data_IF_029565964170
#
_entry.id   IF_029565964170
#
_cell.length_a   1.000
_cell.length_b   1.000
_cell.length_c   1.000
_cell.angle_alpha   90.00
_cell.angle_beta   90.00
_cell.angle_gamma   90.00
#
_symmetry.space_group_name_H-M   'P 1'
#
loop_
_entity.id
_entity.type
_entity.pdbx_description
1 polymer ?
#
# COMPACT_ATOMS: atom_id res chain seq x y z
N UNK A 1 -2.53 42.41 -59.56
CA UNK A 1 -0.99 42.82 -59.15
C UNK A 1 -1.88 42.22 -57.35
N UNK A 2 -1.74 41.32 -57.19
CA UNK A 2 -1.96 40.41 -56.00
C UNK A 2 -1.22 40.86 -54.89
N UNK A 3 -1.31 41.05 -53.53
CA UNK A 3 -0.60 41.59 -52.54
C UNK A 3 -0.78 40.58 -51.56
N UNK A 4 0.50 39.16 -51.48
CA UNK A 4 0.92 38.78 -50.95
C UNK A 4 0.95 39.39 -49.31
N UNK A 5 0.05 39.37 -48.72
CA UNK A 5 0.17 39.38 -47.32
C UNK A 5 0.98 38.25 -46.60
N UNK A 6 2.38 38.92 -46.39
CA UNK A 6 3.76 38.58 -45.94
C UNK A 6 3.22 38.17 -44.18
N UNK A 7 2.84 36.47 -44.08
CA UNK A 7 2.69 35.96 -42.55
C UNK A 7 3.76 36.02 -41.97
N UNK A 8 3.55 37.53 -41.04
CA UNK A 8 4.67 37.46 -39.50
C UNK A 8 4.93 36.04 -38.65
N UNK A 9 5.56 35.33 -39.09
CA UNK A 9 5.92 34.29 -38.07
C UNK A 9 6.39 34.75 -36.81
N UNK A 10 5.81 34.65 -35.83
CA UNK A 10 6.06 35.31 -34.73
C UNK A 10 7.00 34.53 -33.68
N UNK A 11 8.34 34.66 -34.19
CA UNK A 11 9.54 33.67 -33.10
C UNK A 11 9.21 34.20 -31.86
N UNK A 12 9.30 33.16 -31.24
CA UNK A 12 9.07 33.38 -29.93
C UNK A 12 10.75 33.55 -29.40
N UNK A 13 10.88 34.26 -28.75
CA UNK A 13 11.90 35.12 -28.17
C UNK A 13 13.07 33.47 -27.50
N UNK A 14 14.25 33.65 -27.60
CA UNK A 14 15.16 32.83 -26.81
C UNK A 14 14.97 32.46 -25.74
N UNK A 15 14.90 33.58 -24.68
CA UNK A 15 14.30 33.87 -23.05
C UNK A 15 13.25 32.88 -22.98
N UNK A 16 12.38 32.78 -23.50
CA UNK A 16 10.80 32.20 -23.56
C UNK A 16 10.89 30.81 -23.86
N UNK A 17 11.89 30.28 -25.30
CA UNK A 17 11.91 28.98 -25.21
C UNK A 17 13.09 28.28 -24.43
N UNK A 18 13.73 28.93 -23.44
CA UNK A 18 14.88 28.60 -22.41
C UNK A 18 13.75 28.39 -21.09
N UNK A 19 13.20 29.34 -21.00
CA UNK A 19 12.15 29.29 -19.71
C UNK A 19 11.21 27.94 -19.35
N UNK A 20 10.29 27.71 -21.24
CA UNK A 20 9.56 26.55 -21.02
C UNK A 20 10.79 25.05 -21.05
N UNK A 21 11.41 25.09 -21.68
CA UNK A 21 12.23 23.54 -21.92
C UNK A 21 12.77 23.39 -20.57
N UNK A 22 13.37 24.49 -19.79
CA UNK A 22 13.65 23.91 -18.11
C UNK A 22 12.24 24.10 -17.13
N UNK A 23 11.27 25.11 -17.60
CA UNK A 23 10.11 24.42 -16.60
C UNK A 23 9.57 23.50 -16.67
N UNK A 24 9.38 22.27 -18.44
CA UNK A 24 8.96 21.49 -18.74
C UNK A 24 9.92 20.13 -18.23
N UNK A 25 11.20 19.88 -18.20
CA UNK A 25 11.80 19.15 -17.62
C UNK A 25 11.43 19.02 -16.32
N UNK A 26 11.52 20.40 -15.91
CA UNK A 26 11.48 19.94 -13.88
C UNK A 26 9.90 20.11 -13.43
N UNK A 27 8.86 19.91 -14.89
CA UNK A 27 8.23 19.36 -14.21
C UNK A 27 7.50 18.08 -14.28
N UNK A 28 8.36 17.58 -15.38
CA UNK A 28 8.38 16.42 -16.03
C UNK A 28 9.16 15.25 -14.96
N UNK A 29 10.16 16.09 -14.37
CA UNK A 29 10.87 15.21 -13.04
C UNK A 29 9.96 14.87 -11.22
N UNK A 30 8.92 16.37 -11.70
CA UNK A 30 8.25 16.05 -10.42
C UNK A 30 7.53 15.20 -10.15
N UNK A 31 6.66 14.97 -11.31
CA UNK A 31 5.28 14.29 -12.28
C UNK A 31 6.12 12.62 -11.49
N UNK A 32 7.09 12.70 -12.26
CA UNK A 32 7.63 11.51 -12.34
C UNK A 32 8.37 11.14 -10.53
N UNK A 33 8.58 11.95 -9.81
CA UNK A 33 8.88 11.88 -8.05
C UNK A 33 7.70 11.74 -7.41
N UNK A 34 6.66 12.27 -7.68
CA UNK A 34 5.69 12.03 -7.03
C UNK A 34 4.43 10.58 -7.60
N UNK A 35 4.94 10.17 -8.33
CA UNK A 35 4.24 8.29 -8.71
C UNK A 35 5.40 7.85 -8.55
N UNK A 36 6.46 7.82 -7.99
CA UNK A 36 7.66 6.92 -7.33
C UNK A 36 7.37 7.12 -6.00
N UNK A 37 7.31 8.51 -5.13
CA UNK A 37 6.79 8.38 -3.88
C UNK A 37 5.43 7.95 -3.74
N UNK A 38 4.27 7.99 -4.42
CA UNK A 38 3.12 7.41 -4.03
C UNK A 38 3.09 5.46 -4.01
N UNK A 39 3.83 4.92 -4.71
CA UNK A 39 3.94 3.97 -5.08
C UNK A 39 4.71 3.28 -3.11
N UNK A 40 6.07 4.39 -3.52
CA UNK A 40 6.81 3.58 -1.93
C UNK A 40 5.93 3.54 -0.68
N UNK A 41 4.95 4.99 -0.50
CA UNK A 41 4.09 5.24 0.70
C UNK A 41 3.54 3.94 0.46
N UNK A 42 2.93 3.24 -0.79
CA UNK A 42 1.72 2.57 -0.39
C UNK A 42 2.01 1.53 0.10
N UNK A 43 3.20 0.52 -0.24
CA UNK A 43 4.28 -0.66 -0.05
C UNK A 43 4.54 -0.57 1.24
N UNK A 44 4.92 0.83 1.96
CA UNK A 44 5.68 1.02 3.00
C UNK A 44 4.51 0.42 4.16
N UNK A 45 2.64 1.41 3.69
CA UNK A 45 1.96 1.15 4.86
C UNK A 45 1.45 -0.01 5.26
N UNK A 46 1.36 -0.83 3.59
CA UNK A 46 0.77 -2.34 3.36
C UNK A 46 2.47 -3.21 4.29
N UNK A 47 3.22 -2.58 3.97
CA UNK A 47 4.54 -3.25 5.08
C UNK A 47 4.13 -3.62 6.63
N UNK A 48 4.11 -2.15 7.15
CA UNK A 48 3.64 -1.85 8.22
C UNK A 48 2.55 -2.46 8.88
N UNK A 49 1.46 -2.65 8.25
CA UNK A 49 0.22 -3.41 8.97
C UNK A 49 0.72 -4.57 8.52
N UNK A 50 1.61 -5.29 7.04
CA UNK A 50 1.66 -6.49 7.49
C UNK A 50 2.25 -7.06 8.84
N UNK A 51 3.57 -6.22 9.56
CA UNK A 51 4.34 -6.48 10.53
C UNK A 51 3.63 -6.30 12.05
N UNK A 52 2.53 -5.88 11.75
CA UNK A 52 1.79 -5.66 13.37
C UNK A 52 0.95 -6.86 13.40
N UNK A 53 0.21 -7.75 11.53
CA UNK A 53 -0.59 -8.61 11.75
C UNK A 53 0.02 -9.84 12.00
N UNK A 54 1.59 -9.75 11.51
CA UNK A 54 2.57 -10.73 12.06
C UNK A 54 2.99 -10.57 13.20
N UNK A 55 3.19 -9.71 14.05
CA UNK A 55 3.11 -10.29 15.34
C UNK A 55 2.06 -10.91 16.37
N UNK A 56 0.85 -10.61 15.55
CA UNK A 56 -0.03 -11.39 16.15
C UNK A 56 0.47 -12.66 15.98
N UNK A 57 -0.07 -13.20 14.56
CA UNK A 57 0.62 -14.71 14.26
C UNK A 57 1.50 -15.22 15.27
N UNK A 58 2.58 -14.35 15.63
CA UNK A 58 3.62 -14.96 16.63
C UNK A 58 3.18 -14.98 17.82
N UNK A 59 2.60 -14.08 18.47
CA UNK A 59 1.71 -13.78 19.47
C UNK A 59 1.03 -15.54 20.45
N UNK A 60 0.10 -15.40 18.60
CA UNK A 60 -1.18 -16.69 18.63
C UNK A 60 -0.08 -17.62 19.30
N UNK A 61 0.77 -17.77 17.89
CA UNK A 61 2.05 -19.31 18.30
C UNK A 61 2.31 -19.60 19.37
N UNK A 62 2.98 -18.85 20.18
CA UNK A 62 3.38 -18.83 21.34
C UNK A 62 2.65 -19.12 22.71
N UNK A 63 1.30 -18.50 22.62
CA UNK A 63 0.03 -18.82 23.01
C UNK A 63 -0.15 -20.47 22.84
N UNK A 64 -0.63 -20.64 21.66
CA UNK A 64 -1.21 -22.22 21.43
C UNK A 64 0.28 -23.47 21.79
N UNK A 65 1.41 -22.59 22.49
CA UNK A 65 2.43 -23.55 22.62
C UNK A 65 2.49 -24.06 24.19
N UNK A 66 2.03 -22.94 24.35
CA UNK A 66 1.64 -23.27 26.05
C UNK A 66 0.19 -23.75 26.62
N UNK A 67 -0.94 -24.08 25.81
CA UNK A 67 -2.02 -24.73 26.11
C UNK A 67 -1.81 -25.93 24.75
N UNK A 68 -2.92 -27.06 25.02
CA UNK A 68 -3.68 -27.93 24.75
C UNK A 68 -5.07 -27.93 23.80
N UNK A 69 -5.38 -27.18 24.25
CA UNK A 69 -7.16 -26.20 23.76
C UNK A 69 -6.57 -24.90 22.57
N UNK A 70 -6.79 -25.29 21.63
CA UNK A 70 -6.95 -24.07 20.61
C UNK A 70 -8.05 -23.19 20.29
N UNK A 71 -9.17 -23.63 20.80
CA UNK A 71 -10.27 -22.79 21.05
C UNK A 71 -10.15 -21.69 22.09
N UNK A 72 -10.24 -22.18 23.57
CA UNK A 72 -10.03 -21.60 24.01
C UNK A 72 -8.33 -20.57 24.36
N UNK A 73 -7.44 -20.86 23.82
CA UNK A 73 -6.75 -20.06 23.57
C UNK A 73 -6.32 -19.48 22.80
N UNK A 74 -7.51 -19.41 21.56
CA UNK A 74 -7.69 -18.15 20.53
C UNK A 74 -8.61 -17.04 21.04
N UNK A 75 -9.58 -17.47 22.05
CA UNK A 75 -11.08 -16.53 22.49
C UNK A 75 -9.81 -15.74 23.87
N UNK A 76 -8.78 -16.57 24.36
CA UNK A 76 -8.52 -15.77 25.42
C UNK A 76 -7.54 -14.63 24.46
N UNK A 77 -6.71 -15.32 23.64
CA UNK A 77 -6.11 -13.72 22.80
C UNK A 77 -6.83 -12.80 22.06
N UNK A 78 -7.99 -13.33 21.51
CA UNK A 78 -8.75 -11.73 21.11
C UNK A 78 -9.61 -11.02 21.91
N UNK A 79 -9.71 -11.57 22.99
CA UNK A 79 -10.08 -10.76 24.34
C UNK A 79 -8.56 -9.50 24.55
N UNK A 80 -7.24 -10.45 24.63
CA UNK A 80 -6.00 -9.34 25.20
C UNK A 80 -5.61 -8.16 23.84
N UNK A 81 -6.39 -8.28 22.36
CA UNK A 81 -6.11 -7.70 21.80
C UNK A 81 -6.80 -6.26 21.08
N UNK A 82 -6.31 -5.13 20.55
CA UNK A 82 -7.57 -3.93 20.85
C UNK A 82 -7.84 -4.00 19.34
N UNK A 83 -7.72 -5.04 18.38
CA UNK A 83 -8.45 -4.89 17.04
C UNK A 83 -9.92 -6.32 17.30
N UNK A 84 -10.51 -5.86 17.53
CA UNK A 84 -12.08 -6.93 17.83
C UNK A 84 -12.36 -7.30 16.70
N UNK A 85 -12.28 -7.04 15.33
CA UNK A 85 -12.39 -7.20 14.13
C UNK A 85 -11.63 -8.35 13.37
N UNK A 86 -10.44 -8.87 14.02
CA UNK A 86 -9.11 -9.67 13.98
C UNK A 86 -9.69 -10.96 13.71
N UNK A 87 -9.85 -11.44 12.57
CA UNK A 87 -9.92 -12.84 11.83
C UNK A 87 -8.82 -13.40 12.10
N UNK A 88 -9.00 -14.68 12.59
CA UNK A 88 -7.52 -16.01 13.09
C UNK A 88 -8.36 -16.76 12.12
N UNK A 89 -7.18 -17.48 11.34
CA UNK A 89 -7.07 -18.85 10.71
C UNK A 89 -5.52 -19.66 11.03
N UNK A 90 -5.88 -20.80 11.64
CA UNK A 90 -4.69 -21.86 11.87
C UNK A 90 -4.81 -22.89 10.60
N UNK A 91 -3.52 -22.99 10.04
CA UNK A 91 -3.57 -23.71 8.51
C UNK A 91 -2.84 -24.48 8.69
N UNK A 92 -2.84 -25.73 8.25
CA UNK A 92 -1.63 -27.36 9.21
C UNK A 92 -0.64 -26.83 7.61
N UNK A 93 0.19 -28.06 7.92
CA UNK A 93 1.30 -28.57 6.46
C UNK A 93 0.47 -28.61 5.26
N UNK A 94 -0.59 -29.57 5.29
CA UNK A 94 -1.39 -30.07 3.95
C UNK A 94 -2.14 -28.59 3.57
N UNK A 95 -2.52 -27.81 4.55
CA UNK A 95 -3.37 -26.61 3.67
C UNK A 95 -4.57 -26.54 4.66
N UNK A 96 -4.74 -27.69 4.70
CA UNK A 96 -6.02 -27.73 5.72
C UNK A 96 -6.44 -26.78 6.77
N UNK A 97 -7.36 -26.44 6.73
CA UNK A 97 -7.82 -25.33 7.94
C UNK A 97 -8.08 -25.86 9.35
N UNK A 98 -7.45 -25.62 10.21
CA UNK A 98 -7.54 -26.46 12.12
C UNK A 98 -8.42 -25.67 12.44
N UNK A 99 -8.31 -24.10 12.68
CA UNK A 99 -9.41 -23.14 13.12
C UNK A 99 -9.36 -21.96 12.82
N UNK A 100 -10.34 -21.50 12.48
CA UNK A 100 -11.21 -19.79 11.55
C UNK A 100 -12.18 -19.49 12.98
N UNK A 101 -12.28 -17.97 13.36
CA UNK A 101 -12.65 -17.44 14.32
C UNK A 101 -14.32 -16.23 13.18
N UNK A 102 -14.25 -16.93 12.41
CA UNK A 102 -15.27 -16.35 11.13
C UNK A 102 -16.70 -17.22 11.70
N UNK A 103 -16.84 -18.33 11.94
CA UNK A 103 -17.74 -19.21 12.43
C UNK A 103 -18.09 -19.38 10.41
N UNK A 104 -17.60 -20.02 9.65
CA UNK A 104 -17.80 -20.27 8.40
C UNK A 104 -16.82 -21.99 8.35
N UNK A 105 -18.20 -22.69 8.72
CA UNK A 105 -17.41 -24.21 8.49
C UNK A 105 -16.44 -25.05 7.11
N UNK A 106 -16.09 -23.79 6.27
CA UNK A 106 -15.67 -24.21 5.27
C UNK A 106 -14.05 -24.32 5.45
N UNK A 107 -13.97 -25.84 5.91
CA UNK A 107 -12.79 -26.63 6.34
C UNK A 107 -12.30 -26.75 4.49
N UNK A 108 -12.08 -25.54 3.82
CA UNK A 108 -11.47 -25.89 2.38
C UNK A 108 -9.79 -25.90 2.90
N UNK A 109 -9.49 -26.36 1.54
CA UNK A 109 -7.84 -26.50 1.59
C UNK A 109 -7.36 -24.96 1.39
N UNK A 110 -6.54 -24.17 1.65
CA UNK A 110 -6.13 -22.91 1.73
C UNK A 110 -4.46 -22.90 0.84
N UNK A 111 -3.75 -23.17 0.61
CA UNK A 111 -2.81 -24.03 0.14
C UNK A 111 -2.45 -23.16 -1.33
N UNK A 112 -3.48 -23.04 -1.92
CA UNK A 112 -3.79 -21.77 -2.82
C UNK A 112 -3.50 -20.18 -2.99
N UNK A 113 -4.10 -19.98 -1.81
CA UNK A 113 -4.29 -18.26 -1.43
C UNK A 113 -2.90 -18.25 -1.70
N UNK A 114 -2.91 -16.76 -1.89
CA UNK A 114 -1.61 -15.92 -2.74
C UNK A 114 -0.67 -15.69 -1.20
N UNK A 115 -1.17 -15.38 -0.09
CA UNK A 115 -0.43 -14.90 1.25
C UNK A 115 -0.35 -16.07 2.28
N UNK A 116 -0.67 -17.29 1.74
CA UNK A 116 0.04 -18.67 2.25
C UNK A 116 0.90 -19.24 1.32
N UNK A 117 0.68 -19.05 0.58
CA UNK A 117 1.85 -19.41 -1.01
C UNK A 117 3.10 -18.33 -0.70
N UNK A 118 3.26 -17.30 -0.34
CA UNK A 118 4.01 -16.21 0.12
C UNK A 118 4.84 -16.44 1.40
N UNK A 119 4.19 -16.81 2.25
CA UNK A 119 4.85 -17.41 3.91
C UNK A 119 5.25 -18.73 3.64
N UNK A 120 4.72 -19.48 2.55
CA UNK A 120 5.30 -20.69 2.73
C UNK A 120 7.08 -20.90 2.00
N UNK A 121 6.96 -19.71 1.29
CA UNK A 121 8.18 -19.17 0.57
C UNK A 121 8.87 -18.46 1.13
N UNK A 122 8.68 -17.72 1.78
CA UNK A 122 9.37 -16.26 2.56
C UNK A 122 9.00 -16.16 3.82
N UNK A 123 8.59 -17.38 4.83
CA UNK A 123 8.35 -16.99 6.07
C UNK A 123 7.17 -16.43 6.20
N UNK A 124 6.64 -15.35 5.30
CA UNK A 124 5.72 -14.19 5.46
C UNK A 124 5.08 -13.63 4.08
N UNK A 125 3.97 -13.48 4.40
CA UNK A 125 3.09 -13.08 3.39
C UNK A 125 1.71 -12.43 3.65
N UNK A 126 1.39 -11.44 2.66
CA UNK A 126 0.07 -10.57 2.62
C UNK A 126 -0.28 -10.13 1.32
N UNK A 127 -1.76 -10.19 1.73
CA UNK A 127 -2.37 -9.99 0.24
C UNK A 127 -4.00 -9.10 0.63
N UNK A 128 -4.09 -8.52 -0.33
CA UNK A 128 -5.69 -8.04 -0.10
C UNK A 128 -6.38 -8.44 -1.49
N UNK A 129 -7.83 -9.46 -0.36
CA UNK A 129 -8.50 -10.09 -1.14
C UNK A 129 -9.97 -10.14 -1.01
N UNK A 130 -10.92 -10.53 -1.44
CA UNK A 130 -12.02 -11.10 -1.06
C UNK A 130 -11.89 -12.23 -0.14
N UNK A 131 -12.97 -12.47 0.76
CA UNK A 131 -13.06 -13.88 1.44
C UNK A 131 -14.13 -14.52 0.22
N UNK A 132 -13.88 -15.43 0.42
CA UNK A 132 -14.98 -16.72 -0.20
C UNK A 132 -16.39 -16.57 0.44
N UNK A 133 -15.49 -16.96 1.90
CA UNK A 133 -16.37 -17.07 3.25
C UNK A 133 -18.08 -15.93 3.68
N UNK A 134 -16.94 -15.03 3.66
CA UNK A 134 -17.98 -13.55 3.93
C UNK A 134 -18.13 -12.53 2.70
N UNK A 135 -17.70 -12.74 1.91
CA UNK A 135 -17.82 -11.78 0.60
C UNK A 135 -17.31 -10.45 1.26
N UNK A 136 -16.79 -10.29 2.14
CA UNK A 136 -15.77 -9.10 2.24
C UNK A 136 -14.41 -9.18 1.96
N UNK A 137 -14.16 -8.25 1.66
CA UNK A 137 -12.53 -7.92 0.78
C UNK A 137 -11.64 -7.42 2.95
N UNK A 138 -10.60 -8.26 2.85
CA UNK A 138 -9.57 -8.19 4.06
C UNK A 138 -8.39 -7.74 3.66
N UNK A 139 -7.51 -7.45 4.21
CA UNK A 139 -6.21 -7.36 4.23
C UNK A 139 -5.51 -8.81 5.38
N UNK A 140 -4.71 -9.82 4.62
CA UNK A 140 -4.67 -10.57 5.04
C UNK A 140 -2.85 -10.81 5.13
N UNK A 141 -2.50 -11.31 6.26
CA UNK A 141 -0.89 -11.41 6.77
C UNK A 141 -0.96 -13.30 6.85
N UNK A 142 0.01 -13.57 6.61
CA UNK A 142 0.03 -14.87 7.23
C UNK A 142 1.75 -15.32 7.27
N UNK A 143 2.34 -16.07 8.38
CA UNK A 143 3.15 -15.97 8.77
C UNK A 143 3.19 -17.74 8.97
N UNK A 144 4.29 -18.35 8.09
CA UNK A 144 4.86 -20.09 8.33
C UNK A 144 5.91 -20.32 9.79
N UNK A 145 5.55 -20.86 10.81
CA UNK A 145 5.94 -21.33 12.07
C UNK A 145 6.00 -22.88 12.18
N UNK A 146 7.11 -23.28 12.18
CA UNK A 146 7.11 -24.30 12.15
C UNK A 146 6.16 -25.37 11.45
N UNK A 147 6.19 -25.03 9.97
CA UNK A 147 5.51 -25.76 8.82
C UNK A 147 3.67 -25.21 9.43
N UNK A 148 3.13 -24.39 10.29
CA UNK A 148 2.10 -24.27 10.74
C UNK A 148 1.83 -22.66 9.61
N UNK A 149 0.74 -22.32 9.29
CA UNK A 149 0.50 -20.97 8.82
C UNK A 149 -0.79 -20.44 10.02
N UNK A 150 -0.29 -19.64 10.50
CA UNK A 150 -1.10 -18.60 11.33
C UNK A 150 -0.93 -17.45 10.27
N UNK A 151 -2.76 -16.99 10.22
CA UNK A 151 -2.81 -15.84 9.61
C UNK A 151 -4.05 -14.75 10.29
N UNK A 152 -3.62 -13.92 9.89
CA UNK A 152 -4.57 -12.60 10.79
C UNK A 152 -5.26 -12.37 9.79
N UNK A 153 -6.32 -11.72 9.35
CA UNK A 153 -6.78 -11.03 8.39
C UNK A 153 -7.64 -9.61 9.59
N UNK A 154 -7.57 -8.68 8.58
CA UNK A 154 -8.61 -7.13 9.05
C UNK A 154 -9.51 -7.05 7.88
N UNK A 155 -10.88 -6.49 8.43
CA UNK A 155 -11.68 -6.07 7.23
C UNK A 155 -11.06 -4.96 6.18
N UNK A 156 -11.50 -4.97 4.95
CA UNK A 156 -10.48 -3.94 4.24
C UNK A 156 -11.88 -2.30 4.26
N UNK A 157 -12.19 -2.19 5.15
CA UNK A 157 -12.93 -1.17 5.95
C UNK A 157 -12.74 0.06 5.80
N UNK A 158 -13.01 1.17 6.16
CA UNK A 158 -12.78 2.51 5.99
C UNK A 158 -11.22 3.04 7.01
N UNK A 159 -11.16 2.35 7.52
CA UNK A 159 -10.01 1.89 9.21
C UNK A 159 -8.89 1.90 8.33
N UNK A 160 -9.19 0.50 8.18
CA UNK A 160 -8.06 -0.42 7.43
C UNK A 160 -7.61 0.80 6.12
N UNK A 161 -8.38 0.80 5.28
CA UNK A 161 -8.21 1.51 3.75
C UNK A 161 -7.73 2.88 4.23
N UNK A 162 -8.22 3.57 5.54
CA UNK A 162 -7.36 4.69 5.90
C UNK A 162 -6.03 4.62 6.11
N UNK A 163 -5.85 3.60 7.04
CA UNK A 163 -3.91 3.35 7.24
C UNK A 163 -3.13 3.33 5.89
N UNK A 164 -4.12 2.35 4.72
CA UNK A 164 -3.03 2.89 3.23
C UNK A 164 -3.43 3.25 2.92
N UNK A 165 -3.70 4.67 2.79
CA UNK A 165 -4.22 5.55 2.03
C UNK A 165 -3.14 6.64 2.21
N UNK A 166 -2.64 7.22 0.61
CA UNK A 166 -0.83 7.67 1.32
C UNK A 166 -1.33 9.45 1.54
N UNK A 167 -0.56 9.94 2.05
CA UNK A 167 -0.69 11.07 2.57
C UNK A 167 -0.45 11.73 1.31
N UNK A 168 -1.28 13.27 1.86
CA UNK A 168 -2.03 14.15 0.65
C UNK A 168 -0.79 15.48 1.07
N UNK A 169 -0.59 15.72 2.20
CA UNK A 169 0.69 16.89 2.09
C UNK A 169 1.80 16.67 1.80
N UNK A 170 2.57 16.16 1.16
CA UNK A 170 3.49 15.67 0.82
C UNK A 170 3.11 16.45 -0.70
N UNK A 171 2.10 15.50 -1.28
CA UNK A 171 1.54 16.42 -2.81
C UNK A 171 1.36 17.59 -2.87
N UNK A 172 0.80 18.42 -1.89
CA UNK A 172 0.82 20.29 -1.61
C UNK A 172 2.41 20.82 -1.37
N UNK A 173 2.63 20.11 -0.55
CA UNK A 173 4.35 20.55 -0.55
C UNK A 173 4.75 20.88 -1.72
N UNK A 174 4.73 19.61 -2.64
CA UNK A 174 5.34 19.26 -4.14
C UNK A 174 4.90 20.39 -4.65
N UNK A 175 3.44 20.52 -4.86
CA UNK A 175 2.66 21.73 -5.64
C UNK A 175 3.41 22.88 -5.25
N UNK A 176 3.29 23.29 -3.75
CA UNK A 176 3.93 24.62 -3.66
C UNK A 176 5.30 25.01 -3.81
N UNK A 177 6.34 23.80 -4.21
CA UNK A 177 7.36 23.79 -4.29
C UNK A 177 8.13 24.34 -5.97
N UNK A 178 6.89 23.55 -7.00
CA UNK A 178 7.10 23.89 -7.77
C UNK A 178 6.09 25.42 -8.37
N UNK A 179 5.17 26.08 -7.49
CA UNK A 179 4.69 26.87 -8.41
C UNK A 179 5.87 28.21 -7.47
N UNK A 180 6.28 27.85 -6.90
CA UNK A 180 8.23 28.49 -6.16
C UNK A 180 8.88 28.92 -7.32
N UNK A 181 8.84 27.35 -7.83
CA UNK A 181 10.11 27.07 -8.91
C UNK A 181 9.65 28.11 -10.01
N UNK A 182 8.55 27.91 -10.81
CA UNK A 182 7.75 28.81 -11.77
C UNK A 182 7.96 30.35 -11.67
N UNK A 183 7.69 30.57 -10.43
CA UNK A 183 8.38 32.40 -9.98
C UNK A 183 9.78 32.79 -10.05
N UNK A 184 10.54 31.77 -9.80
CA UNK A 184 11.50 31.76 -9.72
C UNK A 184 12.13 32.05 -10.67
N UNK A 185 11.75 31.33 -11.67
CA UNK A 185 12.11 30.69 -13.32
C UNK A 185 11.88 31.87 -13.55
N UNK A 186 10.87 32.76 -13.78
CA UNK A 186 10.10 33.10 -14.37
C UNK A 186 10.54 34.56 -14.51
N UNK A 187 10.70 35.21 -12.71
CA UNK A 187 11.81 36.30 -12.81
C UNK A 187 13.08 36.43 -12.87
N UNK A 188 14.15 35.04 -13.44
CA UNK A 188 15.31 35.30 -13.47
C UNK A 188 15.06 35.34 -15.52
N UNK A 189 14.36 34.60 -15.79
CA UNK A 189 14.71 34.81 -17.32
C UNK A 189 13.98 35.98 -18.33
N UNK A 190 13.40 36.72 -17.35
CA UNK A 190 12.78 38.27 -17.68
C UNK A 190 13.79 39.11 -17.55
N UNK A 191 14.11 38.97 -16.66
CA UNK A 191 15.72 39.97 -15.93
C UNK A 191 16.52 39.44 -16.94
N UNK A 192 16.70 38.90 -17.65
CA UNK A 192 17.85 38.05 -18.22
C UNK A 192 17.58 38.85 -19.79
N UNK A 193 16.13 38.70 -20.29
CA UNK A 193 15.71 38.89 -21.20
C UNK A 193 15.40 40.74 -21.60
N UNK A 194 15.69 41.60 -21.09
CA UNK A 194 15.98 42.77 -21.33
C UNK A 194 17.72 43.32 -21.64
#
# INVERSE_FOLDING_TARGET
MVKIDGEKRHRIPFSQRLFWSVFFMFLGFTVCFLLFQYQREREFAQEKLNNVLSNYNYQLFRKCQQSTDINQTVISFMDDIPQKDLRVTIIDPSGDVLFDNSGTDEFNNHNDRSEVRKARLYNEGFAIRSSESTGKRYFYSASNIGGYIYRSALPYDPYVRGILTVNKDFIYFMALMTLIFFFVLSRFTFSIGK
#
